data_IF_958121872204
#
_entry.id   IF_958121872204
#
_cell.length_a   1.000
_cell.length_b   1.000
_cell.length_c   1.000
_cell.angle_alpha   90.00
_cell.angle_beta   90.00
_cell.angle_gamma   90.00
#
_symmetry.space_group_name_H-M   'P 1'
#
loop_
_entity.id
_entity.type
_entity.pdbx_description
1 polymer ?
#
# COMPACT_ATOMS: atom_id res chain seq x y z
N UNK A 1 -4.96 -10.76 -15.69
CA UNK A 1 -5.64 -8.94 -15.37
C UNK A 1 -4.02 -8.51 -16.30
N UNK A 2 -3.22 -9.49 -15.66
CA UNK A 2 -1.76 -8.66 -16.06
C UNK A 2 -1.37 -8.59 -17.63
N UNK A 3 -2.27 -9.65 -18.88
CA UNK A 3 -1.91 -10.18 -19.78
C UNK A 3 -3.32 -9.20 -20.56
N UNK A 4 -4.44 -8.75 -19.60
CA UNK A 4 -5.15 -7.74 -20.11
C UNK A 4 -4.48 -6.34 -19.97
N UNK A 5 -4.19 -5.61 -19.47
CA UNK A 5 -3.25 -4.55 -18.65
C UNK A 5 -2.33 -4.85 -20.00
N UNK A 6 -0.94 -5.70 -20.28
CA UNK A 6 -0.60 -5.43 -20.74
C UNK A 6 0.83 -5.32 -20.05
N UNK A 7 0.85 -5.54 -18.86
CA UNK A 7 1.62 -5.84 -17.90
C UNK A 7 3.00 -6.96 -18.14
N UNK A 8 3.82 -6.64 -18.38
CA UNK A 8 5.44 -7.46 -18.16
C UNK A 8 5.79 -8.27 -17.06
N UNK A 9 4.67 -8.22 -15.96
CA UNK A 9 4.75 -8.96 -14.75
C UNK A 9 3.43 -9.43 -14.21
N UNK A 10 3.65 -10.54 -12.88
CA UNK A 10 2.22 -10.83 -12.44
C UNK A 10 1.92 -9.36 -11.29
N UNK A 11 0.53 -8.93 -11.66
CA UNK A 11 0.34 -8.02 -10.72
C UNK A 11 0.15 -8.63 -9.11
N UNK A 12 0.65 -7.72 -8.03
CA UNK A 12 0.09 -8.38 -6.76
C UNK A 12 -1.34 -8.13 -6.49
N UNK A 13 -2.10 -7.21 -7.06
CA UNK A 13 -3.14 -6.69 -6.93
C UNK A 13 -3.80 -5.24 -7.33
N UNK A 14 -4.79 -5.42 -7.25
CA UNK A 14 -5.17 -3.52 -8.86
C UNK A 14 -6.49 -3.49 -7.69
N UNK A 15 -6.66 -1.66 -8.14
CA UNK A 15 -8.04 -1.15 -7.44
C UNK A 15 -9.09 -1.76 -8.35
N UNK A 16 -10.33 -1.87 -7.89
CA UNK A 16 -11.11 -2.07 -8.94
C UNK A 16 -12.26 -0.96 -8.52
N UNK A 17 -13.40 -1.05 -9.47
CA UNK A 17 -14.46 -0.53 -9.79
C UNK A 17 -15.23 -1.25 -10.67
N UNK A 18 -16.46 -1.03 -10.14
CA UNK A 18 -17.47 -2.12 -10.54
C UNK A 18 -18.98 -1.20 -9.69
N UNK A 19 -20.05 -1.81 -10.09
CA UNK A 19 -21.77 -1.51 -10.20
C UNK A 19 -21.39 -2.01 -8.21
N UNK A 20 -21.78 -0.93 -7.43
CA UNK A 20 -21.61 -1.51 -6.23
C UNK A 20 -20.09 -1.68 -5.29
N UNK A 21 -19.51 -2.02 -6.31
CA UNK A 21 -17.85 -2.63 -6.20
C UNK A 21 -17.15 -2.03 -6.16
N UNK A 22 -16.01 -1.56 -4.85
CA UNK A 22 -15.50 -0.74 -4.92
C UNK A 22 -14.43 -1.50 -3.54
N UNK A 23 -12.78 -1.35 -4.07
CA UNK A 23 -12.22 -1.61 -3.28
C UNK A 23 -10.81 -2.33 -3.71
N UNK A 24 -9.90 -2.90 -3.58
CA UNK A 24 -8.34 -3.87 -3.64
C UNK A 24 -8.98 -5.46 -3.76
N UNK A 25 -8.16 -5.97 -5.17
CA UNK A 25 -8.35 -7.30 -5.32
C UNK A 25 -7.08 -7.51 -5.23
N UNK A 26 -6.67 -8.91 -4.49
CA UNK A 26 -5.18 -9.41 -4.08
C UNK A 26 -5.14 -10.81 -5.01
N UNK A 27 -4.04 -10.86 -5.51
CA UNK A 27 -3.84 -12.50 -6.40
C UNK A 27 -3.48 -13.28 -5.15
N UNK A 28 -4.12 -14.25 -5.04
CA UNK A 28 -3.92 -15.10 -4.26
C UNK A 28 -4.36 -16.81 -4.49
N UNK A 29 -4.02 -18.08 -4.53
CA UNK A 29 -4.38 -19.02 -4.86
C UNK A 29 -5.46 -20.19 -3.95
N UNK A 30 -6.65 -19.48 -3.83
CA UNK A 30 -7.52 -19.78 -2.94
C UNK A 30 -7.55 -21.68 -3.85
N UNK A 31 -7.79 -21.76 -4.82
CA UNK A 31 -7.57 -23.26 -5.23
C UNK A 31 -7.21 -24.36 -4.65
N UNK A 32 -5.79 -23.95 -4.62
CA UNK A 32 -4.83 -24.69 -3.77
C UNK A 32 -5.05 -24.77 -2.17
N UNK A 33 -5.59 -23.51 -1.54
CA UNK A 33 -6.07 -23.65 -0.31
C UNK A 33 -7.41 -24.75 -0.35
N UNK A 34 -8.59 -24.74 -1.63
CA UNK A 34 -9.63 -25.60 -1.07
C UNK A 34 -8.87 -26.85 -1.40
N UNK A 35 -8.24 -27.17 -2.30
CA UNK A 35 -7.55 -28.72 -2.36
C UNK A 35 -6.70 -28.99 -1.01
N UNK A 36 -5.66 -28.51 -0.46
CA UNK A 36 -5.06 -28.95 -0.11
C UNK A 36 -4.99 -28.09 1.68
N UNK A 37 -5.70 -27.73 2.18
CA UNK A 37 -5.94 -27.31 3.85
C UNK A 37 -7.56 -27.72 3.59
N UNK A 38 -8.86 -26.88 2.96
CA UNK A 38 -10.15 -27.03 3.11
C UNK A 38 -10.46 -28.73 3.02
N UNK A 39 -9.69 -29.04 2.00
CA UNK A 39 -10.59 -30.56 1.16
C UNK A 39 -12.08 -30.44 0.55
N UNK A 40 -12.38 -29.23 0.07
CA UNK A 40 -13.66 -29.06 -0.90
C UNK A 40 -13.42 -27.94 -1.83
N UNK A 41 -14.26 -27.89 -2.37
CA UNK A 41 -14.17 -26.76 -3.39
C UNK A 41 -15.82 -25.80 -3.23
N UNK A 42 -16.42 -26.73 -2.41
CA UNK A 42 -17.93 -26.02 -2.37
C UNK A 42 -17.80 -25.06 -0.64
N UNK A 43 -18.37 -24.07 -1.04
CA UNK A 43 -18.68 -22.65 -0.33
C UNK A 43 -19.75 -22.49 -0.23
N UNK A 44 -20.18 -21.66 0.41
CA UNK A 44 -21.31 -20.78 0.73
C UNK A 44 -21.19 -19.23 0.62
N UNK A 45 -22.15 -18.78 -0.64
CA UNK A 45 -22.07 -17.30 -0.46
C UNK A 45 -22.36 -16.49 0.13
N UNK A 46 -22.89 -15.28 -0.05
CA UNK A 46 -23.12 -14.63 0.96
C UNK A 46 -24.92 -14.40 0.90
N UNK A 47 -25.68 -15.39 0.31
CA UNK A 47 -26.91 -15.30 0.12
C UNK A 47 -26.60 -16.79 0.77
N UNK A 48 -26.16 -17.27 1.22
CA UNK A 48 -26.23 -18.71 1.68
C UNK A 48 -26.27 -20.08 0.94
N UNK A 49 -26.13 -19.77 -0.62
CA UNK A 49 -26.36 -20.72 -1.42
C UNK A 49 -25.05 -21.50 -1.72
N UNK A 50 -24.69 -22.60 -1.85
CA UNK A 50 -23.52 -23.75 -2.28
C UNK A 50 -22.80 -23.31 -3.60
N UNK A 51 -21.75 -22.99 -3.89
CA UNK A 51 -21.22 -22.36 -4.69
C UNK A 51 -19.55 -22.86 -5.20
N UNK A 52 -19.53 -24.18 -6.15
CA UNK A 52 -18.25 -24.42 -6.84
C UNK A 52 -17.63 -23.36 -6.98
N UNK A 53 -16.19 -23.46 -6.29
CA UNK A 53 -15.25 -22.26 -6.69
C UNK A 53 -14.11 -22.90 -7.63
N UNK A 54 -14.28 -23.83 -8.58
CA UNK A 54 -13.26 -24.09 -9.20
C UNK A 54 -13.60 -23.61 -10.58
N UNK A 55 -15.00 -22.94 -10.48
CA UNK A 55 -14.97 -21.50 -11.88
C UNK A 55 -15.00 -20.59 -11.47
N UNK A 56 -14.62 -20.05 -10.02
CA UNK A 56 -14.43 -18.86 -9.53
C UNK A 56 -13.34 -17.82 -9.79
N UNK A 57 -12.92 -16.82 -10.46
CA UNK A 57 -11.68 -16.34 -10.73
C UNK A 57 -11.83 -15.13 -9.61
N UNK A 58 -12.25 -14.79 -9.06
CA UNK A 58 -13.01 -13.56 -7.89
C UNK A 58 -13.63 -13.82 -6.82
N UNK A 59 -13.22 -13.63 -5.73
CA UNK A 59 -13.90 -13.70 -4.73
C UNK A 59 -14.11 -12.08 -3.63
N UNK A 60 -15.26 -12.09 -3.95
CA UNK A 60 -15.58 -9.93 -3.16
C UNK A 60 -16.45 -10.49 -1.88
N UNK A 61 -15.86 -9.98 -0.68
CA UNK A 61 -16.70 -9.72 0.41
C UNK A 61 -17.27 -8.88 0.77
N UNK A 62 -18.20 -8.99 1.38
CA UNK A 62 -19.54 -8.14 1.39
C UNK A 62 -19.70 -6.81 2.12
N UNK A 63 -18.45 -6.10 2.09
CA UNK A 63 -17.72 -5.04 2.53
C UNK A 63 -17.43 -4.31 1.09
N UNK A 64 -16.81 -5.11 0.26
CA UNK A 64 -16.55 -4.59 -1.19
C UNK A 64 -17.62 -4.39 -2.01
N UNK A 65 -18.56 -5.70 -1.69
CA UNK A 65 -19.74 -5.30 -2.59
C UNK A 65 -20.45 -4.28 -1.85
N UNK A 66 -20.62 -3.32 -1.72
CA UNK A 66 -22.17 -2.58 -1.52
C UNK A 66 -23.32 -2.79 -1.64
N UNK A 67 -24.56 -2.72 -1.06
CA UNK A 67 -25.56 -2.91 -1.02
C UNK A 67 -25.69 -4.64 -1.87
N UNK A 68 -24.91 -5.34 -1.45
CA UNK A 68 -24.94 -6.92 -1.91
C UNK A 68 -26.37 -7.65 -1.65
N UNK A 69 -27.18 -7.28 -0.19
CA UNK A 69 -28.01 -7.77 0.14
C UNK A 69 -29.38 -7.15 -0.39
N UNK A 70 -29.44 -6.04 -1.71
CA UNK A 70 -30.52 -5.36 -2.30
C UNK A 70 -30.44 -6.83 -3.00
N UNK A 71 -29.76 -7.67 -3.81
CA UNK A 71 -30.05 -8.51 -4.38
C UNK A 71 -30.33 -9.93 -3.92
N UNK A 72 -30.72 -10.46 -4.41
CA UNK A 72 -31.44 -12.26 -3.78
C UNK A 72 -30.34 -13.41 -4.47
N UNK A 73 -29.28 -13.19 -5.47
CA UNK A 73 -28.08 -14.01 -5.45
C UNK A 73 -27.24 -13.31 -6.22
N UNK A 74 -26.01 -13.95 -6.14
CA UNK A 74 -25.18 -13.04 -7.21
C UNK A 74 -25.35 -13.15 -8.39
N UNK A 75 -26.36 -14.14 -9.45
CA UNK A 75 -26.14 -14.11 -10.69
C UNK A 75 -27.45 -13.26 -10.76
N UNK A 76 -28.38 -12.81 -9.68
CA UNK A 76 -29.25 -11.24 -9.66
C UNK A 76 -28.48 -9.98 -9.80
N UNK A 77 -27.50 -10.18 -8.81
CA UNK A 77 -26.62 -9.04 -9.47
C UNK A 77 -25.67 -9.19 -10.46
N UNK A 78 -25.04 -10.25 -11.38
CA UNK A 78 -24.53 -10.33 -12.46
C UNK A 78 -25.73 -9.93 -13.39
N UNK A 79 -26.51 -10.41 -13.22
CA UNK A 79 -27.52 -10.40 -14.78
C UNK A 79 -28.21 -8.68 -14.70
N UNK A 80 -28.12 -8.01 -13.45
CA UNK A 80 -28.69 -6.32 -13.28
C UNK A 80 -27.11 -5.87 -13.91
N UNK A 81 -26.13 -6.00 -13.70
CA UNK A 81 -24.92 -5.21 -14.35
C UNK A 81 -24.67 -5.62 -15.91
N UNK A 82 -24.71 -6.57 -16.05
CA UNK A 82 -25.33 -7.13 -17.64
C UNK A 82 -26.36 -6.15 -18.73
N UNK A 83 -26.94 -6.40 -17.99
CA UNK A 83 -28.69 -5.55 -18.31
C UNK A 83 -28.59 -4.44 -18.59
N UNK A 84 -27.79 -3.33 -17.41
CA UNK A 84 -27.53 -1.85 -17.69
C UNK A 84 -25.91 -2.10 -18.17
N UNK A 85 -25.30 -2.63 -19.18
CA UNK A 85 -24.59 -2.59 -19.50
C UNK A 85 -23.48 -1.60 -18.71
N UNK A 86 -23.11 -2.16 -17.60
CA UNK A 86 -21.90 -1.89 -16.78
C UNK A 86 -20.48 -2.69 -16.86
N UNK A 87 -19.35 -1.94 -16.99
CA UNK A 87 -18.46 -2.45 -16.91
C UNK A 87 -17.34 -2.41 -15.74
N UNK A 88 -16.34 -3.96 -16.03
CA UNK A 88 -15.50 -3.88 -14.65
C UNK A 88 -14.36 -2.37 -15.25
N UNK A 89 -13.88 -1.68 -14.22
CA UNK A 89 -12.43 -0.67 -14.28
C UNK A 89 -11.69 -0.98 -13.44
N UNK A 90 -10.55 -0.99 -13.39
CA UNK A 90 -8.77 -0.68 -13.19
C UNK A 90 -8.60 0.33 -12.95
N UNK A 91 -8.98 1.03 -11.48
CA UNK A 91 -8.35 2.06 -10.98
C UNK A 91 -6.73 2.40 -11.31
N UNK A 92 -6.05 1.50 -10.49
CA UNK A 92 -4.68 1.51 -10.52
C UNK A 92 -4.24 0.15 -10.16
N UNK A 93 -3.05 -0.17 -10.38
CA UNK A 93 -1.77 -1.38 -10.25
C UNK A 93 -1.27 -1.22 -9.24
N UNK A 94 -0.82 -2.67 -8.45
CA UNK A 94 0.23 -2.50 -7.57
C UNK A 94 1.30 -2.59 -8.46
N UNK A 95 2.90 -1.67 -8.00
CA UNK A 95 4.01 -1.40 -8.94
C UNK A 95 4.20 -3.01 -9.09
N UNK A 96 5.40 -2.95 -9.94
CA UNK A 96 6.00 -4.65 -10.23
C UNK A 96 7.04 -4.70 -9.07
N UNK A 97 7.77 -3.95 -8.59
CA UNK A 97 8.66 -3.41 -7.30
C UNK A 97 8.24 -2.74 -6.36
N UNK A 98 9.00 -2.75 -5.22
CA UNK A 98 9.19 -1.68 -4.08
C UNK A 98 10.32 -0.98 -4.01
N UNK A 99 10.24 0.64 -4.11
CA UNK A 99 11.53 1.01 -3.74
C UNK A 99 12.12 1.00 -2.81
N UNK A 100 13.55 1.10 -2.82
CA UNK A 100 14.19 0.63 -1.04
C UNK A 100 14.36 2.11 -0.60
N UNK A 101 14.06 3.35 -1.37
CA UNK A 101 14.16 4.65 -0.60
C UNK A 101 13.03 5.36 -0.77
N UNK A 102 12.13 6.27 -0.49
CA UNK A 102 11.38 7.37 0.11
C UNK A 102 11.73 8.05 0.87
N UNK A 103 11.06 9.08 0.90
CA UNK A 103 10.73 10.36 1.80
C UNK A 103 9.79 10.09 2.60
N UNK A 104 10.05 10.65 3.90
CA UNK A 104 9.33 10.12 5.12
C UNK A 104 7.93 11.22 4.53
N UNK A 105 6.86 11.37 5.28
CA UNK A 105 5.54 12.72 5.65
C UNK A 105 5.79 13.32 6.57
N UNK A 106 5.96 14.16 6.32
CA UNK A 106 5.98 15.60 7.73
C UNK A 106 5.02 14.97 8.84
N UNK A 107 4.48 14.43 8.66
CA UNK A 107 3.64 13.87 10.18
C UNK A 107 4.11 12.69 11.09
N UNK A 108 4.88 12.51 10.55
CA UNK A 108 5.26 11.34 11.05
C UNK A 108 6.82 11.65 12.05
N UNK A 109 7.69 12.48 11.92
CA UNK A 109 8.60 13.07 12.53
C UNK A 109 7.98 13.96 13.96
N UNK A 110 6.54 14.44 13.49
CA UNK A 110 6.30 15.21 14.96
C UNK A 110 5.83 13.90 16.14
N UNK A 111 6.01 12.72 15.79
CA UNK A 111 5.37 11.87 16.45
C UNK A 111 6.37 11.35 17.72
N UNK A 112 8.06 11.84 17.40
CA UNK A 112 9.31 11.47 17.95
C UNK A 112 9.28 12.81 19.00
N UNK A 113 10.68 12.45 19.85
CA UNK A 113 11.08 13.14 20.71
C UNK A 113 12.93 13.09 20.47
N UNK A 114 13.11 13.59 19.16
CA UNK A 114 14.48 13.52 18.50
C UNK A 114 15.42 14.61 19.39
N UNK A 115 16.73 13.91 19.91
CA UNK A 115 17.55 15.10 20.15
C UNK A 115 18.49 15.34 18.66
N UNK A 116 19.41 16.32 19.62
CA UNK A 116 20.21 17.17 18.28
C UNK A 116 21.05 15.39 17.21
N UNK A 117 21.29 14.79 17.87
CA UNK A 117 22.57 14.09 17.35
C UNK A 117 21.53 12.80 16.28
N UNK A 118 20.18 12.65 17.24
CA UNK A 118 19.69 11.78 15.99
C UNK A 118 18.82 12.16 15.01
N UNK A 119 18.69 13.68 15.25
CA UNK A 119 18.35 14.55 14.07
C UNK A 119 19.00 15.08 12.83
N UNK A 120 20.79 15.09 13.28
CA UNK A 120 21.58 15.02 12.60
C UNK A 120 21.88 13.81 11.28
N UNK A 121 21.81 12.32 12.20
CA UNK A 121 21.61 10.93 11.83
C UNK A 121 20.72 11.19 10.55
N UNK A 122 19.47 11.16 11.53
CA UNK A 122 17.92 10.95 10.57
C UNK A 122 18.00 12.27 8.69
N UNK A 123 18.68 13.56 9.28
CA UNK A 123 18.65 14.22 8.04
C UNK A 123 20.09 14.03 6.93
N UNK A 124 20.97 13.32 7.59
CA UNK A 124 22.19 13.04 7.08
C UNK A 124 21.99 12.77 5.37
N UNK A 125 21.21 11.39 5.28
CA UNK A 125 21.18 10.94 3.67
C UNK A 125 20.41 12.29 2.96
N UNK A 126 19.82 12.85 3.26
CA UNK A 126 18.92 14.12 2.46
C UNK A 126 19.88 15.74 2.24
N UNK A 127 20.64 15.56 2.94
CA UNK A 127 21.71 16.71 3.20
C UNK A 127 22.97 16.31 2.17
N UNK A 128 23.44 14.74 1.92
CA UNK A 128 24.13 14.10 1.00
C UNK A 128 23.98 14.20 0.01
N UNK A 129 22.43 14.04 -0.56
CA UNK A 129 21.64 13.76 -1.64
C UNK A 129 21.40 15.10 -2.45
N UNK A 130 21.14 16.30 -1.56
CA UNK A 130 21.22 18.11 -2.04
C UNK A 130 22.85 18.63 -2.21
N UNK A 131 23.47 17.91 -1.24
CA UNK A 131 24.83 18.47 -1.66
C UNK A 131 25.83 17.56 -2.97
N UNK A 132 25.61 16.58 -3.20
CA UNK A 132 25.67 15.73 -4.81
C UNK A 132 25.50 16.50 -5.64
N UNK A 133 23.96 17.10 -5.48
CA UNK A 133 23.50 17.90 -6.79
C UNK A 133 24.30 19.22 -7.08
N UNK A 134 24.30 19.79 -5.84
CA UNK A 134 25.16 20.90 -5.73
C UNK A 134 26.73 21.08 -5.95
N UNK A 135 27.67 20.14 -6.16
CA UNK A 135 28.60 19.71 -6.80
C UNK A 135 28.92 19.35 -8.31
N UNK A 136 27.28 19.30 -9.01
CA UNK A 136 27.50 19.19 -10.45
C UNK A 136 27.75 17.99 -10.61
N UNK A 137 27.04 16.90 -10.13
CA UNK A 137 27.30 15.65 -10.05
C UNK A 137 26.24 14.91 -11.10
N UNK A 138 26.70 14.76 -12.28
CA UNK A 138 25.71 14.97 -13.26
C UNK A 138 24.52 13.91 -13.03
N UNK A 139 25.23 12.59 -13.01
CA UNK A 139 24.72 11.30 -12.59
C UNK A 139 23.89 11.27 -11.53
N UNK A 140 23.93 11.83 -10.25
CA UNK A 140 23.35 12.54 -9.35
C UNK A 140 22.00 13.23 -9.37
N UNK A 141 22.57 14.32 -9.97
CA UNK A 141 21.71 15.36 -10.64
C UNK A 141 20.54 14.57 -11.49
N UNK A 142 20.25 13.70 -12.27
CA UNK A 142 19.53 13.06 -12.71
C UNK A 142 18.64 12.02 -12.11
N UNK A 143 19.59 11.37 -10.79
CA UNK A 143 18.74 10.69 -9.73
C UNK A 143 17.72 11.56 -9.34
N UNK A 144 18.12 12.46 -8.89
CA UNK A 144 17.38 13.61 -7.90
C UNK A 144 16.41 14.41 -8.57
N UNK A 145 16.75 14.52 -10.07
CA UNK A 145 15.37 15.21 -10.82
C UNK A 145 14.12 13.97 -11.19
N UNK A 146 14.48 13.12 -11.29
CA UNK A 146 13.52 11.60 -11.55
C UNK A 146 12.92 11.04 -10.66
N UNK A 147 13.74 11.38 -8.95
CA UNK A 147 12.83 10.66 -7.44
C UNK A 147 13.65 9.45 -7.35
N UNK A 148 14.22 8.61 -6.58
CA UNK A 148 14.30 7.26 -6.37
C UNK A 148 13.58 6.65 -7.34
N UNK A 149 15.02 5.76 -8.24
CA UNK A 149 14.37 4.30 -8.37
C UNK A 149 14.71 3.92 -9.70
N UNK A 150 16.28 4.54 -10.15
CA UNK A 150 16.60 4.74 -11.30
C UNK A 150 16.94 2.54 -11.71
N UNK A 151 16.66 2.29 -12.55
CA UNK A 151 16.93 0.91 -12.94
C UNK A 151 17.01 0.92 -14.47
N UNK A 152 17.80 -0.07 -15.43
CA UNK A 152 18.18 0.15 -16.74
C UNK A 152 16.56 -0.02 -17.48
N UNK A 153 15.86 -0.76 -16.51
CA UNK A 153 14.52 -0.65 -17.26
C UNK A 153 13.47 -0.08 -17.43
N UNK A 154 13.93 1.16 -16.32
CA UNK A 154 13.27 2.49 -16.06
C UNK A 154 13.42 3.36 -17.42
N UNK A 155 14.52 3.78 -17.72
CA UNK A 155 15.23 4.67 -18.69
C UNK A 155 14.89 5.13 -19.71
N UNK A 156 13.61 3.87 -20.38
CA UNK A 156 13.25 4.05 -21.61
C UNK A 156 12.12 5.12 -21.42
N UNK A 157 11.17 4.81 -20.36
CA UNK A 157 10.18 5.57 -19.78
C UNK A 157 9.60 6.48 -19.21
N UNK A 158 10.90 7.46 -19.29
CA UNK A 158 10.70 9.06 -18.20
C UNK A 158 9.96 9.69 -19.16
N UNK A 159 9.07 9.96 -18.58
CA UNK A 159 7.75 11.30 -18.81
C UNK A 159 9.00 12.58 -19.03
N UNK A 160 9.77 12.83 -18.36
CA UNK A 160 10.55 14.25 -18.36
C UNK A 160 11.67 14.24 -19.67
N UNK A 161 11.21 14.92 -20.27
CA UNK A 161 12.06 15.13 -21.41
C UNK A 161 13.79 15.82 -21.37
N UNK A 162 13.51 16.91 -19.90
CA UNK A 162 14.87 17.24 -19.21
C UNK A 162 15.71 16.34 -18.98
N UNK A 163 15.63 15.26 -18.27
CA UNK A 163 16.04 14.15 -17.55
C UNK A 163 17.02 13.56 -18.67
N UNK A 164 15.91 13.24 -20.08
CA UNK A 164 16.16 12.46 -21.02
C UNK A 164 17.23 13.10 -22.02
N UNK A 165 17.09 14.55 -21.94
CA UNK A 165 18.32 15.13 -22.49
C UNK A 165 19.41 15.30 -21.39
N UNK A 166 19.42 15.53 -20.34
CA UNK A 166 20.80 15.37 -19.84
C UNK A 166 21.46 14.03 -19.73
N UNK A 167 20.89 12.80 -20.13
CA UNK A 167 21.17 11.48 -20.29
C UNK A 167 21.55 11.79 -21.36
N UNK A 168 21.97 12.43 -22.39
CA UNK A 168 22.28 12.19 -23.53
C UNK A 168 23.35 12.97 -23.72
N UNK A 169 23.15 14.72 -23.27
CA UNK A 169 24.47 15.20 -23.12
C UNK A 169 24.29 16.09 -21.96
N UNK A 170 25.23 15.70 -21.07
CA UNK A 170 25.79 16.16 -19.63
C UNK A 170 25.86 17.27 -19.36
N UNK A 171 26.51 18.14 -20.68
CA UNK A 171 26.99 19.16 -20.75
C UNK A 171 25.67 20.58 -20.76
N UNK A 172 24.36 20.07 -21.02
CA UNK A 172 23.38 20.54 -20.60
C UNK A 172 23.08 20.93 -19.35
N UNK A 173 23.99 21.00 -18.45
CA UNK A 173 23.64 21.11 -16.90
C UNK A 173 24.78 22.72 -16.81
N UNK A 174 25.32 23.14 -18.05
CA UNK A 174 26.43 24.33 -18.06
C UNK A 174 25.11 25.24 -18.73
N UNK A 175 23.88 24.78 -19.39
CA UNK A 175 23.12 25.83 -19.67
C UNK A 175 22.31 26.97 -18.75
N UNK A 176 22.14 28.12 -18.86
CA UNK A 176 21.73 28.59 -17.40
C UNK A 176 20.24 28.53 -16.96
N UNK A 177 19.42 28.22 -18.28
CA UNK A 177 18.02 28.07 -17.94
C UNK A 177 18.11 26.37 -17.38
N UNK A 178 18.83 25.43 -17.41
CA UNK A 178 18.65 24.01 -16.59
C UNK A 178 19.58 24.46 -15.61
N UNK A 179 20.47 25.08 -15.29
CA UNK A 179 21.26 25.42 -13.54
C UNK A 179 19.89 26.47 -12.88
N UNK A 180 19.22 27.01 -13.52
CA UNK A 180 17.78 27.84 -12.48
C UNK A 180 16.97 26.94 -12.54
N UNK A 181 16.66 26.16 -13.52
CA UNK A 181 15.09 24.65 -13.17
C UNK A 181 16.04 24.04 -11.73
N UNK A 182 17.37 23.48 -12.13
CA UNK A 182 17.84 22.36 -10.86
C UNK A 182 17.92 23.55 -9.11
N UNK A 183 18.33 24.26 -9.57
CA UNK A 183 18.53 25.47 -8.47
C UNK A 183 16.92 25.98 -7.63
N UNK A 184 15.85 25.72 -8.35
CA UNK A 184 14.60 26.27 -7.62
C UNK A 184 14.24 24.51 -7.16
N UNK A 185 14.15 23.63 -8.15
CA UNK A 185 14.26 21.90 -7.27
C UNK A 185 14.54 21.75 -6.22
N UNK A 186 16.26 22.22 -5.82
CA UNK A 186 16.96 21.83 -5.20
C UNK A 186 16.18 23.10 -3.63
N UNK A 187 16.31 24.11 -4.29
CA UNK A 187 15.45 24.54 -3.04
C UNK A 187 13.88 24.41 -2.51
N UNK A 188 13.19 23.92 -3.24
CA UNK A 188 11.89 23.31 -2.97
C UNK A 188 12.55 22.41 -1.92
N UNK A 189 13.52 21.21 -2.02
CA UNK A 189 13.80 19.51 -1.37
C UNK A 189 14.45 20.18 -0.46
N UNK A 190 15.10 21.83 -0.13
CA UNK A 190 15.20 22.07 1.14
C UNK A 190 14.08 22.76 1.73
N UNK A 191 13.28 23.30 1.31
CA UNK A 191 12.04 23.57 1.98
C UNK A 191 11.43 22.51 2.87
N UNK A 192 11.41 21.21 1.79
CA UNK A 192 10.62 20.21 2.38
C UNK A 192 11.32 19.24 3.05
N UNK A 193 12.77 19.15 2.96
CA UNK A 193 13.57 18.46 4.30
C UNK A 193 13.35 19.13 5.25
N UNK A 194 12.92 20.76 5.35
CA UNK A 194 13.08 21.73 6.63
C UNK A 194 11.46 21.42 7.12
N UNK A 195 10.60 20.45 6.57
CA UNK A 195 9.36 19.95 7.51
C UNK A 195 9.52 18.99 7.90
N UNK A 196 10.30 18.43 7.57
CA UNK A 196 10.54 16.49 8.15
C UNK A 196 10.57 15.55 6.52
N UNK A 197 10.14 16.10 5.44
CA UNK A 197 10.09 15.00 4.15
C UNK A 197 11.59 14.41 4.26
N UNK A 198 12.05 13.71 4.91
CA UNK A 198 13.36 13.06 4.64
C UNK A 198 13.68 12.21 3.70
N UNK A 199 14.69 11.71 3.27
CA UNK A 199 15.01 10.67 3.18
C UNK A 199 15.61 9.04 3.44
N UNK A 200 15.34 7.76 3.77
CA UNK A 200 15.51 7.09 4.47
C UNK A 200 15.17 6.10 3.65
N UNK A 201 16.10 4.61 3.80
CA UNK A 201 15.85 3.49 3.34
C UNK A 201 14.25 2.82 3.93
N UNK A 202 13.46 2.61 2.82
CA UNK A 202 11.93 2.41 3.14
C UNK A 202 11.08 2.37 2.19
N UNK A 203 9.60 1.92 2.33
CA UNK A 203 8.87 1.83 1.07
C UNK A 203 7.44 2.41 1.54
N UNK A 204 6.41 2.66 0.72
CA UNK A 204 4.91 2.74 0.51
C UNK A 204 4.78 1.57 0.04
N UNK A 205 3.76 0.93 0.41
CA UNK A 205 3.23 -0.09 0.23
C UNK A 205 1.35 -0.42 0.57
N UNK A 206 0.58 -1.04 -0.54
CA UNK A 206 -0.56 -1.19 -0.28
C UNK A 206 -1.05 -2.14 0.46
N UNK A 207 -1.77 -2.10 1.85
CA UNK A 207 -2.26 -2.78 2.10
C UNK A 207 -3.33 -4.05 1.77
N UNK A 208 -2.86 -5.40 2.59
CA UNK A 208 -3.45 -6.22 2.60
C UNK A 208 -4.04 -6.78 3.44
N UNK A 209 -5.64 -7.31 4.15
CA UNK A 209 -5.80 -8.50 5.25
C UNK A 209 -4.81 -9.83 4.58
N UNK A 210 -5.21 -10.51 5.52
CA UNK A 210 -4.73 -11.99 5.33
C UNK A 210 -5.81 -12.95 4.66
N UNK A 211 -5.00 -13.40 3.55
CA UNK A 211 -6.13 -14.12 2.28
C UNK A 211 -6.49 -15.61 3.22
N UNK A 212 -5.10 -15.82 3.46
CA UNK A 212 -5.10 -17.26 4.13
C UNK A 212 -5.94 -17.24 5.24
N UNK A 213 -6.77 -16.38 6.14
CA UNK A 213 -7.15 -15.87 7.00
C UNK A 213 -8.79 -16.03 6.49
N UNK A 214 -8.67 -14.73 5.37
CA UNK A 214 -10.36 -14.82 4.56
C UNK A 214 -10.92 -16.30 4.02
N UNK A 215 -9.62 -16.92 3.46
CA UNK A 215 -9.86 -18.38 3.11
C UNK A 215 -10.49 -19.33 4.46
N UNK A 216 -9.74 -19.61 5.00
CA UNK A 216 -10.29 -20.12 6.35
C UNK A 216 -11.92 -19.77 6.97
N UNK A 217 -12.34 -18.40 6.54
CA UNK A 217 -13.63 -18.13 6.99
C UNK A 217 -14.89 -18.96 5.94
N UNK A 218 -13.95 -18.18 4.99
CA UNK A 218 -14.77 -18.53 3.29
C UNK A 218 -15.45 -20.12 3.86
N UNK A 219 -14.32 -21.90 3.98
CA UNK A 219 -14.78 -23.10 4.24
C UNK A 219 -14.92 -23.19 5.51
N UNK A 220 -15.82 -22.07 6.44
CA UNK A 220 -15.90 -22.34 7.56
C UNK A 220 -15.15 -23.36 8.89
N UNK A 221 -13.67 -22.59 8.46
CA UNK A 221 -12.89 -23.33 9.47
C UNK A 221 -12.63 -22.18 10.59
N UNK A 222 -11.84 -22.58 11.66
CA UNK A 222 -11.23 -21.56 12.82
C UNK A 222 -10.37 -20.96 12.08
N UNK A 223 -10.60 -19.57 12.05
CA UNK A 223 -9.45 -18.46 11.62
C UNK A 223 -8.53 -18.76 12.64
N UNK A 224 -7.06 -18.87 12.36
CA UNK A 224 -5.86 -18.67 12.77
C UNK A 224 -5.05 -17.87 12.30
N UNK A 225 -4.70 -17.93 10.76
CA UNK A 225 -4.18 -16.75 9.79
C UNK A 225 -2.82 -17.44 10.59
N UNK A 226 -1.67 -16.82 9.40
CA UNK A 226 -0.33 -17.33 9.64
C UNK A 226 0.53 -16.20 10.17
N UNK A 227 0.23 -15.11 10.61
CA UNK A 227 0.77 -13.87 11.42
C UNK A 227 0.24 -13.86 12.90
N UNK A 228 1.32 -13.55 13.30
CA UNK A 228 1.45 -13.49 14.81
C UNK A 228 0.54 -11.92 15.46
N UNK A 229 0.47 -11.29 16.29
CA UNK A 229 -0.04 -9.91 16.54
C UNK A 229 1.57 -9.56 16.25
N UNK A 230 0.98 -7.92 15.95
CA UNK A 230 2.59 -7.33 15.88
C UNK A 230 3.71 -7.89 14.49
N UNK A 231 3.30 -9.20 13.34
CA UNK A 231 3.97 -9.44 12.49
C UNK A 231 3.15 -9.09 10.99
N UNK A 232 4.06 -8.61 10.20
CA UNK A 232 3.51 -8.71 8.56
C UNK A 232 4.03 -9.46 7.92
N UNK A 233 3.51 -9.80 6.56
CA UNK A 233 4.18 -10.11 5.36
C UNK A 233 4.20 -8.81 4.82
N UNK A 234 5.30 -8.36 3.97
CA UNK A 234 5.79 -7.55 2.75
C UNK A 234 7.21 -8.60 2.21
N UNK A 235 6.77 -8.93 0.95
CA UNK A 235 8.03 -9.58 0.24
C UNK A 235 9.30 -9.35 0.65
N UNK A 236 9.12 -7.83 -0.02
CA UNK A 236 10.36 -6.61 0.06
C UNK A 236 11.15 -6.92 1.55
N UNK A 237 10.16 -6.50 2.40
CA UNK A 237 11.42 -6.63 3.84
C UNK A 237 11.33 -8.18 4.60
N UNK A 238 10.78 -9.29 3.88
CA UNK A 238 11.71 -11.14 4.45
C UNK A 238 12.89 -10.78 3.32
N UNK A 239 12.99 -10.63 2.31
CA UNK A 239 14.41 -10.22 1.58
C UNK A 239 15.21 -9.53 2.76
N UNK A 240 15.03 -8.54 3.48
CA UNK A 240 15.87 -7.11 3.84
C UNK A 240 16.18 -8.25 5.39
N UNK A 241 17.50 -7.69 5.65
CA UNK A 241 18.01 -8.07 7.34
C UNK A 241 17.49 -7.23 8.40
N UNK A 242 16.01 -7.20 8.19
CA UNK A 242 15.70 -6.08 9.16
C UNK A 242 14.60 -6.77 9.96
N UNK A 243 14.41 -7.09 11.42
CA UNK A 243 14.01 -7.58 12.28
C UNK A 243 12.75 -6.89 12.88
N UNK A 244 13.09 -5.63 12.76
CA UNK A 244 11.46 -4.80 13.40
C UNK A 244 11.82 -3.19 11.75
N UNK A 245 10.14 -3.02 11.81
CA UNK A 245 10.22 -1.64 10.91
C UNK A 245 9.29 -0.88 11.87
N UNK A 246 9.48 0.46 11.74
CA UNK A 246 8.48 1.66 12.13
C UNK A 246 7.65 1.38 11.01
N UNK A 247 6.40 1.33 11.35
CA UNK A 247 5.31 1.63 10.41
C UNK A 247 4.49 2.57 10.23
N UNK A 248 3.96 3.37 9.66
CA UNK A 248 3.25 4.34 9.73
C UNK A 248 2.13 4.56 8.34
N UNK A 249 1.17 5.48 8.89
CA UNK A 249 -0.16 5.64 7.85
C UNK A 249 -0.32 6.84 7.70
N UNK A 250 -0.29 7.61 6.75
CA UNK A 250 -1.05 9.15 6.90
C UNK A 250 -2.21 9.13 6.30
N UNK A 251 -3.53 9.76 6.75
CA UNK A 251 -2.35 11.28 8.16
C UNK A 251 -2.92 10.78 8.95
N UNK A 252 -1.73 10.86 9.62
CA UNK A 252 -1.67 11.04 11.16
C UNK A 252 -2.49 12.15 11.77
N UNK A 253 -3.53 11.16 13.08
CA UNK A 253 -4.38 11.88 13.87
C UNK A 253 -4.30 12.11 15.22
N UNK A 254 -3.31 11.43 16.08
CA UNK A 254 -1.99 11.56 17.15
C UNK A 254 -0.66 10.80 16.67
N UNK A 255 -0.24 10.81 18.14
CA UNK A 255 1.09 10.49 18.02
C UNK A 255 1.12 8.70 18.18
N UNK A 256 -0.19 8.13 18.61
CA UNK A 256 -0.07 6.61 18.53
C UNK A 256 -0.61 6.28 17.62
N UNK A 257 -0.64 7.03 15.97
CA UNK A 257 -0.35 6.26 14.71
C UNK A 257 0.77 5.68 14.38
N UNK A 258 1.71 5.14 14.41
CA UNK A 258 3.17 4.48 14.56
C UNK A 258 3.04 3.28 15.06
N UNK A 259 3.30 1.98 14.76
CA UNK A 259 3.34 1.03 14.96
C UNK A 259 4.98 0.48 14.58
N UNK A 260 5.37 -0.62 15.64
CA UNK A 260 6.05 -1.52 15.44
C UNK A 260 6.29 -2.97 14.94
N UNK A 261 6.70 -3.38 13.51
CA UNK A 261 6.35 -4.90 13.19
C UNK A 261 7.39 -5.22 12.86
N UNK A 262 6.82 -6.48 12.43
CA UNK A 262 8.20 -7.46 12.33
C UNK A 262 7.68 -8.26 10.76
N UNK A 263 8.63 -8.70 10.40
CA UNK A 263 8.53 -9.44 8.96
C UNK A 263 8.20 -10.95 9.37
N UNK A 264 7.62 -11.26 8.99
CA UNK A 264 7.79 -13.09 9.29
C UNK A 264 8.06 -14.23 8.10
N UNK A 265 9.34 -14.50 8.64
CA UNK A 265 9.68 -15.16 7.20
C UNK A 265 9.75 -16.69 7.42
N UNK A 266 8.59 -17.42 7.85
CA UNK A 266 8.44 -18.52 7.37
C UNK A 266 7.71 -19.25 6.49
N UNK A 267 7.94 -20.41 5.95
CA UNK A 267 8.01 -21.31 4.65
C UNK A 267 6.60 -20.94 3.86
N UNK A 268 5.82 -21.06 5.18
CA UNK A 268 4.29 -20.84 5.03
C UNK A 268 3.71 -19.49 4.66
N UNK A 269 4.64 -18.69 4.94
CA UNK A 269 3.73 -17.13 4.78
C UNK A 269 4.75 -16.64 3.50
N UNK A 270 5.85 -17.48 3.17
CA UNK A 270 6.22 -17.33 1.78
C UNK A 270 5.71 -18.02 0.51
N UNK A 271 5.21 -19.05 0.88
CA UNK A 271 4.56 -19.98 0.15
C UNK A 271 3.33 -19.50 -0.11
N UNK A 272 2.04 -19.00 0.50
CA UNK A 272 0.95 -18.81 0.75
C UNK A 272 0.89 -17.67 -0.22
N UNK A 273 1.59 -16.27 0.50
CA UNK A 273 2.18 -14.77 0.03
C UNK A 273 2.77 -14.65 -1.25
N UNK A 274 2.89 -15.67 -1.63
CA UNK A 274 4.17 -15.74 -2.93
C UNK A 274 3.54 -14.45 -4.26
N UNK A 275 2.25 -14.44 -4.45
CA UNK A 275 1.78 -13.51 -5.58
C UNK A 275 1.43 -12.24 -4.96
N UNK A 276 2.03 -11.94 -3.95
CA UNK A 276 1.91 -10.69 -3.09
C UNK A 276 2.90 -9.77 -2.96
N UNK A 277 3.65 -9.66 -3.60
CA UNK A 277 5.04 -8.83 -3.88
C UNK A 277 5.04 -7.43 -3.27
N UNK A 278 4.36 -6.84 -3.55
CA UNK A 278 4.39 -5.58 -3.30
C UNK A 278 3.10 -4.83 -2.63
N UNK A 279 2.42 -5.76 -1.63
CA UNK A 279 1.24 -5.13 -0.56
C UNK A 279 2.27 -5.57 0.13
N UNK A 280 1.66 -4.67 1.45
CA UNK A 280 1.41 -5.21 3.14
C UNK A 280 0.67 -6.24 3.77
N UNK A 281 0.86 -7.24 3.92
CA UNK A 281 -0.42 -8.37 4.32
C UNK A 281 -0.67 -8.24 6.28
N UNK A 282 -1.46 -7.73 6.94
CA UNK A 282 -1.22 -7.52 8.25
C UNK A 282 -1.83 -8.76 8.92
N UNK A 283 -1.53 -8.89 10.18
CA UNK A 283 -2.53 -9.88 11.07
C UNK A 283 -3.80 -9.63 11.06
N UNK A 284 -4.83 -10.81 11.26
CA UNK A 284 -6.16 -10.19 11.28
C UNK A 284 -7.05 -10.15 12.35
N UNK A 285 -6.04 -10.21 13.85
CA UNK A 285 -6.71 -10.42 15.10
C UNK A 285 -5.95 -9.00 15.58
N UNK A 286 -4.70 -8.56 15.50
CA UNK A 286 -4.40 -7.28 16.02
C UNK A 286 -4.96 -6.39 15.73
N UNK A 287 -4.54 -4.97 16.78
CA UNK A 287 -5.01 -3.49 16.42
C UNK A 287 -4.38 -2.83 16.00
N UNK A 288 -3.75 -3.66 14.84
CA UNK A 288 -2.84 -2.61 14.18
C UNK A 288 -3.28 -1.54 13.41
N UNK A 289 -4.34 -1.95 12.56
CA UNK A 289 -5.53 -1.31 11.59
C UNK A 289 -5.73 0.29 11.99
N UNK A 290 -6.97 -0.33 13.68
CA UNK A 290 -7.52 0.57 14.72
C UNK A 290 -6.08 1.79 14.55
N UNK A 291 -4.93 1.23 15.27
CA UNK A 291 -4.21 1.75 15.57
C UNK A 291 -3.33 2.93 14.61
N UNK A 292 -3.43 2.23 13.60
CA UNK A 292 -2.67 2.93 12.24
C UNK A 292 -4.28 3.89 11.75
N UNK A 293 -4.59 4.62 12.58
CA UNK A 293 -5.51 5.89 12.11
C UNK A 293 -7.28 5.36 11.13
N UNK A 294 -7.41 4.52 11.71
CA UNK A 294 -8.57 3.17 11.30
C UNK A 294 -7.94 2.90 9.85
N UNK A 295 -6.79 2.01 9.72
CA UNK A 295 -6.56 1.81 8.34
C UNK A 295 -7.35 0.58 7.66
N UNK A 296 -8.12 1.13 6.39
CA UNK A 296 -8.87 0.24 5.88
C UNK A 296 -8.16 -0.59 4.39
N UNK A 297 -8.41 -1.19 4.07
CA UNK A 297 -7.98 -2.52 2.50
C UNK A 297 -8.52 -1.86 1.06
N UNK A 298 -8.76 -0.78 1.41
CA UNK A 298 -9.51 -0.41 -0.15
C UNK A 298 -8.24 0.50 -0.82
N UNK A 299 -7.31 0.36 -0.53
CA UNK A 299 -6.42 1.13 -1.09
C UNK A 299 -4.90 2.14 -0.40
N UNK A 300 -5.51 1.84 0.99
CA UNK A 300 -4.76 2.63 1.69
C UNK A 300 -2.87 2.08 1.87
N UNK A 301 -2.04 3.31 2.15
CA UNK A 301 -0.81 2.98 2.10
C UNK A 301 -0.31 2.84 3.36
N UNK A 302 0.78 1.84 3.61
CA UNK A 302 1.87 2.27 4.85
C UNK A 302 3.30 2.49 3.94
N UNK A 303 3.71 3.27 4.84
CA UNK A 303 5.89 3.32 5.22
C UNK A 303 5.61 2.19 5.50
N UNK A 304 6.97 2.11 5.37
CA UNK A 304 7.65 0.72 6.11
C UNK A 304 8.99 1.11 6.04
N UNK A 305 9.95 1.18 7.17
CA UNK A 305 11.51 1.64 7.25
C UNK A 305 11.99 1.22 8.18
N UNK A 306 13.18 0.25 8.39
CA UNK A 306 14.16 -0.33 9.27
C UNK A 306 15.29 0.75 9.75
N UNK A 307 14.79 2.57 9.25
CA UNK A 307 15.95 3.48 10.01
C UNK A 307 16.45 3.16 11.56
N UNK A 308 17.42 3.08 11.86
CA UNK A 308 17.22 2.88 13.27
C UNK A 308 16.98 4.19 14.64
N UNK A 309 17.15 5.36 13.74
CA UNK A 309 17.19 6.58 15.12
C UNK A 309 15.52 6.68 14.93
N UNK A 310 14.25 6.18 13.58
CA UNK A 310 12.94 5.94 14.02
C UNK A 310 13.13 4.92 14.72
N UNK A 311 13.17 3.39 14.82
CA UNK A 311 12.70 2.31 15.16
C UNK A 311 12.99 2.15 17.03
N UNK A 312 14.69 2.94 17.22
CA UNK A 312 15.33 3.17 18.86
C UNK A 312 14.45 4.50 19.68
N UNK A 313 13.68 5.57 18.93
CA UNK A 313 13.51 6.31 19.50
C UNK A 313 11.20 6.01 19.30
N UNK A 314 10.92 5.07 18.96
CA UNK A 314 9.45 4.81 18.41
C UNK A 314 9.07 4.27 19.52
N UNK A 315 8.06 4.85 20.47
CA UNK A 315 7.13 4.93 21.65
C UNK A 315 5.56 4.47 21.11
N UNK A 316 5.40 3.22 21.34
CA UNK A 316 4.52 2.78 20.94
C UNK A 316 3.37 2.59 21.92
N UNK A 317 2.36 3.47 21.99
CA UNK A 317 1.23 3.62 22.94
C UNK A 317 0.27 3.01 22.70
N UNK A 318 -0.92 1.94 23.95
CA UNK A 318 -1.84 1.48 23.59
C UNK A 318 -2.75 1.96 22.06
N UNK A 319 -3.18 1.08 21.51
CA UNK A 319 -4.53 1.57 20.32
C UNK A 319 -5.84 2.29 21.01
N UNK A 320 -5.82 3.04 20.36
CA UNK A 320 -7.43 4.12 20.28
C UNK A 320 -7.90 3.57 19.54
N UNK A 321 -9.35 2.73 20.50
CA UNK A 321 -10.29 2.00 19.69
C UNK A 321 -11.17 2.97 18.97
N UNK A 322 -11.34 3.57 17.66
CA UNK A 322 -12.63 4.52 17.52
C UNK A 322 -13.42 3.24 17.23
N UNK A 323 -14.53 3.39 18.07
CA UNK A 323 -15.82 2.88 17.93
C UNK A 323 -16.73 3.99 17.26
N UNK A 324 -16.71 3.04 15.69
CA UNK A 324 -18.13 3.90 15.10
C UNK A 324 -19.37 3.57 15.75
N UNK A 325 -19.86 4.93 16.12
CA UNK A 325 -21.21 4.40 16.31
C UNK A 325 -22.50 4.46 15.23
N UNK A 326 -23.13 3.82 15.25
CA UNK A 326 -24.26 3.21 14.17
C UNK A 326 -24.78 4.58 14.59
N UNK A 327 -24.74 5.53 13.46
CA UNK A 327 -25.52 6.38 13.42
C UNK A 327 -27.18 5.51 13.10
N UNK A 328 -28.07 6.40 14.21
CA UNK A 328 -29.64 6.19 14.18
C UNK A 328 -30.12 6.39 12.66
N UNK A 329 -30.17 5.12 11.93
CA UNK A 329 -31.00 4.99 10.59
C UNK A 329 -32.36 6.47 10.70
N UNK A 330 -31.80 7.99 9.87
CA UNK A 330 -32.79 8.55 10.26
C UNK A 330 -33.52 8.74 8.81
N UNK A 331 -34.72 8.23 9.19
CA UNK A 331 -35.94 7.96 7.78
C UNK A 331 -35.55 9.50 6.87
N UNK A 332 -35.48 9.80 5.86
CA UNK A 332 -35.44 10.67 4.82
C UNK A 332 -36.59 11.35 4.48
N UNK A 333 -37.65 11.95 4.78
CA UNK A 333 -38.80 12.33 3.78
C UNK A 333 -38.16 13.26 2.56
N UNK A 334 -39.66 13.03 1.81
CA UNK A 334 -38.74 13.86 0.51
C UNK A 334 -38.96 15.94 1.17
N UNK A 335 -39.48 16.28 2.21
CA UNK A 335 -39.34 17.72 2.83
C UNK A 335 -38.36 17.99 3.46
N UNK A 336 -37.44 16.60 3.51
CA UNK A 336 -35.89 16.72 3.84
C UNK A 336 -34.77 16.83 3.08
N UNK A 337 -35.14 16.33 1.50
CA UNK A 337 -34.67 16.95 0.67
C UNK A 337 -34.63 17.94 -0.33
N UNK A 338 -35.54 18.56 0.06
CA UNK A 338 -36.04 20.42 -0.54
C UNK A 338 -35.13 21.64 0.07
N UNK A 339 -35.16 20.94 1.59
CA UNK A 339 -34.10 21.87 2.38
C UNK A 339 -32.85 21.58 2.32
N UNK A 340 -32.16 20.82 1.67
CA UNK A 340 -30.50 20.40 1.64
C UNK A 340 -30.21 20.58 0.35
#
# INVERSE_FOLDING_TARGET
WSDELELDYLVSGVNTRFAWEKGMVFTFDFLDFAKNIAGTYIVKDAWGNDVDIRNVELILTTSMLKLWDAYTSCDDYVQNCIRNGYTFSIAKTCPKELESERTLNYQFIQSYELDDEDMERLIKPTMDEIKDVLYADWSKTVLFLKGAGLNDENVGYMENDFVKALMIEPHILDDPYVQSSVYHMIKNRINEAKVGVLKVHGNYSIVSGDPYSLCQHIFAMKVTGLLKPGEIYNHYWCGQDADKLACYRAPMTCHNNIRLVRPNRSKDTAYWYQYMKTCTIFNSWDTAAHALNGMDKDGDLVMLTDNDVLIRNLKELPALMCVQRNAKKKIVTGADLIQA
#
